data_IF_531767120069
#
_entry.id   IF_531767120069
#
_cell.length_a   1.000
_cell.length_b   1.000
_cell.length_c   1.000
_cell.angle_alpha   90.00
_cell.angle_beta   90.00
_cell.angle_gamma   90.00
#
_symmetry.space_group_name_H-M   'P 1'
#
loop_
_entity.id
_entity.type
_entity.pdbx_description
1 polymer ?
#
# COMPACT_ATOMS: atom_id res chain seq x y z
N UNK A 1 2.30 -3.42 -17.84
CA UNK A 1 2.37 -3.56 -16.61
C UNK A 1 3.60 -3.13 -15.15
N UNK A 2 4.47 -3.21 -16.31
CA UNK A 2 5.66 -3.20 -15.53
C UNK A 2 6.59 -2.50 -15.12
N UNK A 3 5.62 -1.17 -15.19
CA UNK A 3 6.49 0.28 -14.36
C UNK A 3 5.56 -0.41 -13.06
N UNK A 4 4.43 -0.69 -12.67
CA UNK A 4 3.88 -0.70 -11.46
C UNK A 4 4.73 -1.85 -10.43
N UNK A 5 5.22 -3.09 -11.03
CA UNK A 5 6.33 -4.18 -10.76
C UNK A 5 7.90 -3.64 -10.76
N UNK A 6 7.94 -2.55 -11.16
CA UNK A 6 9.35 -1.67 -11.30
C UNK A 6 9.36 -0.89 -9.92
N UNK A 7 7.50 -0.08 -9.79
CA UNK A 7 7.77 0.62 -8.74
C UNK A 7 7.57 -0.33 -7.04
N UNK A 8 6.98 -1.10 -7.50
CA UNK A 8 7.21 -1.65 -6.00
C UNK A 8 8.55 -2.39 -5.59
N UNK A 9 9.25 -3.23 -6.62
CA UNK A 9 10.13 -3.22 -6.76
C UNK A 9 11.44 -2.65 -6.01
N UNK A 10 11.29 -1.13 -6.39
CA UNK A 10 12.29 -0.23 -6.51
C UNK A 10 12.84 -0.04 -4.98
N UNK A 11 12.43 -0.90 -4.46
CA UNK A 11 12.81 -0.64 -2.65
C UNK A 11 13.69 -1.87 -2.26
N UNK A 12 13.83 -2.79 -2.89
CA UNK A 12 14.72 -4.48 -3.12
C UNK A 12 14.21 -4.64 -2.11
N UNK A 13 12.93 -4.46 -0.88
CA UNK A 13 12.79 -4.99 0.35
C UNK A 13 12.23 -6.72 0.73
N UNK A 14 12.15 -7.15 -0.44
CA UNK A 14 11.51 -8.51 -1.13
C UNK A 14 12.37 -9.11 -2.29
N UNK A 15 12.25 -10.55 -2.26
CA UNK A 15 12.88 -11.39 -3.63
C UNK A 15 12.16 -10.99 -4.50
N UNK A 16 12.59 -10.37 -5.48
CA UNK A 16 11.93 -10.22 -6.72
C UNK A 16 11.56 -11.19 -7.76
N UNK A 17 13.10 -11.63 -8.07
CA UNK A 17 13.51 -12.89 -8.82
C UNK A 17 13.74 -13.91 -8.26
N UNK A 18 13.29 -15.22 -9.09
CA UNK A 18 13.30 -16.59 -8.49
C UNK A 18 12.17 -16.29 -6.80
N UNK A 19 11.90 -15.78 -6.62
CA UNK A 19 10.88 -15.26 -5.00
C UNK A 19 9.66 -15.01 -5.19
N UNK A 20 9.45 -13.74 -4.07
CA UNK A 20 7.78 -13.72 -3.98
C UNK A 20 7.42 -12.32 -4.93
N UNK A 21 8.19 -11.87 -6.04
CA UNK A 21 8.08 -11.17 -6.69
C UNK A 21 7.01 -11.42 -8.12
N UNK A 22 7.43 -13.09 -8.32
CA UNK A 22 7.42 -13.26 -9.51
C UNK A 22 5.76 -14.16 -9.31
N UNK A 23 5.70 -14.92 -7.71
CA UNK A 23 3.98 -14.84 -7.65
C UNK A 23 3.10 -13.75 -7.26
N UNK A 24 3.87 -12.02 -6.94
CA UNK A 24 2.75 -10.84 -6.59
C UNK A 24 2.78 -10.67 -8.52
N UNK A 25 3.39 -11.40 -9.26
CA UNK A 25 2.80 -10.90 -10.93
C UNK A 25 1.72 -11.58 -11.34
N UNK A 26 1.80 -13.32 -10.10
CA UNK A 26 0.52 -13.87 -11.03
C UNK A 26 0.74 -15.33 -11.08
N UNK A 27 2.06 -15.22 -11.04
CA UNK A 27 2.69 -17.05 -11.40
C UNK A 27 1.90 -17.94 -10.97
N UNK A 28 1.30 -19.05 -11.99
CA UNK A 28 0.56 -19.97 -11.72
C UNK A 28 1.48 -20.70 -10.66
N UNK A 29 0.84 -21.81 -9.86
CA UNK A 29 0.89 -23.05 -8.56
C UNK A 29 1.99 -24.01 -9.46
N UNK A 30 1.54 -24.48 -10.74
CA UNK A 30 2.39 -24.91 -11.63
C UNK A 30 3.27 -24.47 -12.17
N UNK A 31 3.66 -22.95 -12.11
CA UNK A 31 5.15 -22.71 -12.44
C UNK A 31 5.15 -22.30 -14.18
N UNK A 32 4.24 -22.74 -14.51
CA UNK A 32 4.26 -22.91 -15.96
C UNK A 32 3.41 -21.41 -16.50
N UNK A 33 2.69 -20.57 -16.25
CA UNK A 33 2.31 -19.15 -16.87
C UNK A 33 1.74 -18.21 -16.58
N UNK A 34 1.88 -16.99 -16.11
CA UNK A 34 1.62 -15.98 -15.50
C UNK A 34 -0.53 -15.94 -15.71
N UNK A 35 -0.98 -15.78 -14.55
CA UNK A 35 -2.61 -16.26 -14.54
C UNK A 35 -3.08 -14.39 -14.93
N UNK A 36 -2.26 -13.53 -15.04
CA UNK A 36 -2.55 -12.31 -15.07
C UNK A 36 -3.08 -11.43 -13.84
N UNK A 37 -3.68 -12.11 -13.06
CA UNK A 37 -3.81 -11.40 -11.78
C UNK A 37 -2.52 -11.19 -10.72
N UNK A 38 -2.41 -10.19 -11.07
CA UNK A 38 -1.66 -9.81 -10.51
C UNK A 38 -1.86 -9.07 -8.68
N UNK A 39 -1.37 -9.54 -7.48
CA UNK A 39 -1.64 -9.06 -6.99
C UNK A 39 -1.10 -6.99 -6.51
N UNK A 40 -0.26 -7.32 -7.10
CA UNK A 40 0.11 -5.56 -7.08
C UNK A 40 -0.76 -4.81 -7.95
N UNK A 41 -1.87 -5.15 -8.50
CA UNK A 41 -2.51 -3.87 -8.85
C UNK A 41 -3.73 -4.06 -7.92
N UNK A 42 -3.97 -5.11 -7.61
CA UNK A 42 -4.80 -4.96 -6.06
C UNK A 42 -4.55 -4.12 -5.13
N UNK A 43 -3.35 -4.18 -4.80
CA UNK A 43 -2.57 -3.86 -3.56
C UNK A 43 -2.32 -1.74 -3.77
N UNK A 44 -2.29 -2.10 -4.99
CA UNK A 44 -2.14 -0.51 -5.20
C UNK A 44 -3.33 -0.09 -5.06
N UNK A 45 -5.15 -0.59 -5.96
CA UNK A 45 -6.14 -0.11 -5.65
C UNK A 45 -6.22 0.52 -4.13
N UNK A 46 -5.89 -1.01 -3.48
CA UNK A 46 -6.26 -0.25 -2.13
C UNK A 46 -5.62 0.66 -1.51
N UNK A 47 -4.12 0.44 -1.70
CA UNK A 47 -3.26 1.81 -1.24
C UNK A 47 -3.66 2.97 -1.71
N UNK A 48 -4.24 3.17 -3.33
CA UNK A 48 -5.06 4.61 -3.48
C UNK A 48 -6.43 4.66 -2.50
N UNK A 49 -7.06 4.22 -2.33
CA UNK A 49 -8.59 4.02 -2.07
C UNK A 49 -8.34 4.24 -0.71
N UNK A 50 -7.87 3.71 0.51
CA UNK A 50 -7.91 3.42 1.54
C UNK A 50 -7.37 4.82 2.04
N UNK A 51 -6.10 5.47 1.67
CA UNK A 51 -5.13 6.44 2.01
C UNK A 51 -6.33 7.62 1.42
N UNK A 52 -6.78 7.80 0.20
CA UNK A 52 -7.72 9.02 0.26
C UNK A 52 -8.86 8.85 0.74
N UNK A 53 -9.37 8.34 1.12
CA UNK A 53 -10.13 7.90 2.06
C UNK A 53 -10.31 8.69 3.54
N UNK A 54 -9.07 8.28 3.82
CA UNK A 54 -8.48 8.65 5.48
C UNK A 54 -8.02 10.20 5.21
N UNK A 55 -7.58 10.19 4.45
CA UNK A 55 -7.45 11.69 4.27
C UNK A 55 -8.81 12.53 4.35
N UNK A 56 -9.37 12.40 3.48
CA UNK A 56 -10.33 13.40 2.60
C UNK A 56 -11.51 13.23 4.51
N UNK A 57 -11.22 12.12 4.72
CA UNK A 57 -12.09 11.81 6.33
C UNK A 57 -11.60 12.67 7.28
N UNK A 58 -10.02 12.82 7.30
CA UNK A 58 -9.44 13.90 8.45
C UNK A 58 -9.67 15.78 7.95
N UNK A 59 -9.50 15.70 6.66
CA UNK A 59 -10.08 16.90 5.88
C UNK A 59 -11.85 17.41 6.24
N UNK A 60 -11.91 16.72 5.12
CA UNK A 60 -14.09 17.38 5.21
C UNK A 60 -14.77 16.35 6.02
N UNK A 61 -14.31 15.21 6.51
CA UNK A 61 -15.23 14.45 7.15
C UNK A 61 -15.54 14.49 8.75
N UNK A 62 -15.74 13.19 9.39
CA UNK A 62 -15.55 13.62 10.72
C UNK A 62 -15.13 14.15 11.72
N UNK A 63 -13.61 14.05 10.99
CA UNK A 63 -12.27 14.49 12.37
C UNK A 63 -12.00 15.91 11.60
N UNK A 64 -12.95 16.80 10.93
CA UNK A 64 -12.38 18.29 10.57
C UNK A 64 -13.06 19.11 11.88
N UNK A 65 -12.89 18.64 13.64
CA UNK A 65 -14.13 19.18 14.01
C UNK A 65 -13.04 18.72 15.38
N UNK A 66 -12.89 20.38 15.82
CA UNK A 66 -12.26 20.29 17.80
C UNK A 66 -12.54 18.94 18.70
N UNK A 67 -11.61 18.36 19.20
CA UNK A 67 -10.33 18.31 19.09
C UNK A 67 -9.43 17.34 18.20
N UNK A 68 -9.78 16.79 17.38
CA UNK A 68 -9.21 16.08 16.35
C UNK A 68 -8.55 16.94 15.04
N UNK A 69 -8.79 18.17 14.77
CA UNK A 69 -8.07 18.87 14.16
C UNK A 69 -6.65 19.31 14.38
N UNK A 70 -5.58 18.47 15.40
CA UNK A 70 -4.47 18.96 15.47
C UNK A 70 -3.23 18.02 14.71
N UNK A 71 -2.48 18.33 14.63
CA UNK A 71 -1.24 17.93 13.98
C UNK A 71 -1.06 16.04 14.56
N UNK A 72 -0.95 15.92 15.53
CA UNK A 72 -0.75 14.31 15.95
C UNK A 72 -2.79 13.56 15.72
N UNK A 73 -3.59 14.37 15.60
CA UNK A 73 -4.31 13.15 14.98
C UNK A 73 -4.40 13.18 13.76
N UNK A 74 -3.60 14.12 13.16
CA UNK A 74 -3.78 13.75 11.75
C UNK A 74 -2.20 12.68 11.00
N UNK A 75 -1.16 12.54 11.95
CA UNK A 75 -0.34 11.47 11.97
C UNK A 75 -1.05 10.13 12.36
N UNK A 76 -1.99 9.96 13.67
CA UNK A 76 -2.62 8.87 13.98
C UNK A 76 -3.69 8.12 12.93
N UNK A 77 -4.18 9.10 11.45
CA UNK A 77 -4.80 8.61 10.90
C UNK A 77 -4.37 7.96 9.95
N UNK A 78 -2.89 8.89 9.67
CA UNK A 78 -2.04 8.34 8.40
C UNK A 78 -1.42 6.90 9.31
N UNK A 79 -0.96 6.99 9.89
CA UNK A 79 -0.40 5.45 10.78
C UNK A 79 -1.18 4.33 10.59
N UNK A 80 -2.90 4.71 10.85
CA UNK A 80 -3.76 3.96 11.11
C UNK A 80 -4.10 3.58 9.48
N UNK A 81 -4.01 4.77 8.56
CA UNK A 81 -4.36 4.14 6.95
C UNK A 81 -3.14 3.07 6.47
N UNK A 82 -1.51 3.87 6.88
CA UNK A 82 -0.60 2.57 6.57
C UNK A 82 -0.33 1.08 6.63
N UNK A 83 -1.01 1.18 8.34
CA UNK A 83 -1.03 -0.13 8.93
C UNK A 83 -2.31 -0.50 8.11
N UNK A 84 -3.32 -0.71 7.94
CA UNK A 84 -4.11 -1.00 7.06
C UNK A 84 -3.86 -1.80 5.78
N UNK A 85 -2.82 -0.92 4.97
CA UNK A 85 -2.29 -1.04 3.81
C UNK A 85 -1.01 -1.91 4.22
N UNK A 86 -0.29 -2.03 5.16
CA UNK A 86 0.66 -3.20 5.76
C UNK A 86 -0.13 -4.41 5.74
N UNK A 87 -1.42 -4.51 6.54
CA UNK A 87 -2.09 -5.77 6.97
C UNK A 87 -2.57 -6.71 5.87
N UNK A 88 -3.08 -6.20 4.94
CA UNK A 88 -3.39 -6.09 3.62
C UNK A 88 -2.70 -6.79 2.50
N UNK A 89 -1.57 -5.89 2.48
CA UNK A 89 -0.08 -6.45 1.39
C UNK A 89 0.12 -7.58 1.91
N UNK A 90 0.54 -7.87 3.14
CA UNK A 90 1.25 -8.76 3.95
C UNK A 90 0.62 -10.03 4.11
N UNK A 91 -0.69 -10.23 4.26
CA UNK A 91 -1.98 -11.28 4.39
C UNK A 91 -1.78 -11.75 3.28
N UNK A 92 -2.03 -11.17 1.76
CA UNK A 92 -2.41 -11.90 0.10
C UNK A 92 -0.77 -13.18 0.45
N UNK A 93 -0.10 -12.68 0.33
CA UNK A 93 1.07 -13.61 -0.18
C UNK A 93 1.16 -14.53 1.56
N UNK A 94 1.33 -13.91 2.21
CA UNK A 94 1.28 -14.60 3.27
C UNK A 94 0.21 -15.85 3.29
N UNK A 95 -0.98 -15.55 2.96
CA UNK A 95 -2.11 -16.44 3.13
C UNK A 95 -1.89 -17.93 2.40
N UNK A 96 -1.42 -17.37 0.88
CA UNK A 96 -0.53 -18.46 -0.12
C UNK A 96 0.41 -19.15 0.28
N UNK A 97 1.48 -18.74 1.24
CA UNK A 97 2.45 -19.29 1.54
C UNK A 97 1.66 -20.54 2.63
N UNK A 98 1.04 -20.07 3.53
CA UNK A 98 0.45 -21.28 4.57
C UNK A 98 -0.22 -22.01 4.12
N UNK A 99 -0.69 -21.50 3.03
CA UNK A 99 -2.04 -22.26 2.58
C UNK A 99 -1.52 -23.48 1.31
N UNK A 100 0.16 -23.46 0.95
CA UNK A 100 0.69 -23.72 -0.04
C UNK A 100 0.25 -23.70 -1.51
N UNK A 101 -0.34 -22.31 -1.80
CA UNK A 101 -1.19 -22.16 -3.09
C UNK A 101 0.09 -20.85 -3.92
N UNK A 102 0.92 -21.25 -4.35
CA UNK A 102 2.01 -20.65 -5.04
C UNK A 102 3.15 -21.70 -5.88
N UNK A 103 3.83 -21.26 -6.39
CA UNK A 103 4.75 -22.08 -7.15
C UNK A 103 6.05 -22.47 -6.61
N UNK A 104 6.03 -23.81 -5.69
CA UNK A 104 6.98 -24.40 -4.87
C UNK A 104 8.85 -24.45 -5.30
N UNK A 105 8.71 -23.87 -6.66
CA UNK A 105 9.73 -23.95 -7.05
C UNK A 105 10.53 -22.31 -6.89
N UNK A 106 9.52 -21.24 -6.62
CA UNK A 106 10.10 -19.84 -6.13
C UNK A 106 10.38 -19.95 -4.47
N UNK A 107 11.27 -19.15 -4.21
CA UNK A 107 12.02 -19.25 -2.59
C UNK A 107 11.28 -18.31 -2.06
N UNK A 108 9.91 -18.42 -1.60
CA UNK A 108 9.64 -17.69 -0.51
C UNK A 108 9.14 -17.26 0.93
N UNK A 109 9.87 -16.66 1.70
CA UNK A 109 9.89 -16.67 2.70
C UNK A 109 9.02 -15.49 3.07
N UNK A 110 8.28 -15.68 4.97
CA UNK A 110 8.05 -15.16 5.58
C UNK A 110 8.21 -13.53 5.66
N UNK A 111 9.74 -13.77 5.56
CA UNK A 111 10.47 -12.04 5.88
C UNK A 111 10.20 -11.32 4.19
N UNK A 112 10.23 -12.18 3.17
CA UNK A 112 9.64 -11.23 2.16
C UNK A 112 7.93 -10.63 1.96
N UNK A 113 7.28 -11.74 2.20
CA UNK A 113 5.74 -11.07 2.62
C UNK A 113 6.08 -9.99 3.53
N UNK A 114 6.77 -9.79 4.69
CA UNK A 114 6.91 -8.85 5.38
C UNK A 114 7.57 -7.38 4.40
N UNK A 115 8.77 -7.91 4.07
CA UNK A 115 9.14 -7.08 2.78
C UNK A 115 8.25 -6.12 1.82
N UNK A 116 7.32 -6.93 1.56
CA UNK A 116 6.43 -6.38 0.31
C UNK A 116 5.16 -5.53 1.34
N UNK A 117 4.49 -5.98 2.24
CA UNK A 117 3.93 -5.10 3.61
C UNK A 117 4.61 -3.70 3.92
N UNK A 118 6.08 -3.75 3.88
CA UNK A 118 6.76 -2.39 4.27
C UNK A 118 6.63 -1.95 3.21
N UNK A 119 6.97 -2.04 1.76
CA UNK A 119 7.08 -1.20 0.66
C UNK A 119 5.88 -0.63 0.49
N UNK A 120 4.64 -1.86 0.58
CA UNK A 120 3.48 -0.41 0.27
C UNK A 120 2.94 -0.18 1.46
N UNK A 121 3.50 -0.11 2.67
CA UNK A 121 3.54 0.83 4.06
C UNK A 121 4.15 2.30 3.49
N UNK A 122 5.00 1.98 2.93
CA UNK A 122 5.85 3.16 2.83
C UNK A 122 5.45 4.23 1.71
N UNK A 123 4.99 3.21 0.51
CA UNK A 123 4.10 4.21 -0.55
C UNK A 123 3.26 4.82 -0.10
N UNK A 124 2.22 4.13 1.01
CA UNK A 124 0.87 4.45 1.77
C UNK A 124 1.34 5.81 2.30
N UNK A 125 2.55 5.71 2.69
CA UNK A 125 2.58 7.10 3.60
C UNK A 125 2.81 8.35 2.99
N UNK A 126 3.94 8.26 1.69
CA UNK A 126 4.02 8.62 1.17
C UNK A 126 2.99 9.31 0.15
N UNK A 127 2.00 8.63 -0.24
CA UNK A 127 1.00 8.70 -1.20
C UNK A 127 -0.33 9.74 0.13
N UNK A 128 -0.35 9.50 1.41
CA UNK A 128 -0.94 10.45 2.36
C UNK A 128 -0.20 11.52 2.29
N UNK A 129 1.04 11.64 2.60
CA UNK A 129 1.51 13.30 2.21
C UNK A 129 1.60 13.88 1.11
N UNK A 130 1.53 13.04 0.12
CA UNK A 130 0.95 14.21 -1.81
C UNK A 130 -0.66 14.21 -1.72
N UNK A 131 -1.38 13.82 -0.76
CA UNK A 131 -3.09 14.41 -1.09
C UNK A 131 -2.94 15.57 0.02
N UNK A 132 -2.01 14.98 1.20
CA UNK A 132 -1.81 16.56 2.11
C UNK A 132 -1.49 17.93 1.41
N UNK A 133 -0.52 17.72 0.75
CA UNK A 133 -0.01 18.28 0.37
C UNK A 133 -0.68 19.23 -1.09
N UNK A 134 -1.70 18.46 -1.59
CA UNK A 134 -2.54 18.68 -2.41
C UNK A 134 -3.47 19.64 -1.83
N UNK A 135 -4.23 18.92 -0.88
CA UNK A 135 -5.27 19.40 -0.39
C UNK A 135 -4.78 20.70 0.41
N UNK A 136 -4.12 20.92 0.94
CA UNK A 136 -3.22 22.98 1.79
C UNK A 136 -3.23 23.07 0.72
N UNK A 137 -2.33 22.59 -0.46
CA UNK A 137 -2.80 23.74 -2.25
C UNK A 137 -3.73 24.13 -2.45
N UNK A 138 -4.81 23.30 -2.70
CA UNK A 138 -6.07 24.16 -3.06
C UNK A 138 -6.80 24.90 -2.19
N UNK A 139 -6.63 24.64 -0.80
CA UNK A 139 -7.50 25.53 0.50
C UNK A 139 -6.52 27.04 0.23
N UNK A 140 -5.42 27.09 0.34
CA UNK A 140 -4.55 27.56 0.20
C UNK A 140 -4.77 29.24 -1.01
N UNK A 141 -5.35 28.20 -1.59
CA UNK A 141 -5.62 29.42 -3.38
C UNK A 141 -6.89 29.68 -2.78
N UNK A 142 -8.01 29.36 -2.45
CA UNK A 142 -9.07 29.29 -2.10
C UNK A 142 -9.51 30.05 -0.98
N UNK A 143 -8.57 30.13 0.14
CA UNK A 143 -8.71 30.76 1.76
C UNK A 143 -9.98 30.27 2.16
N UNK A 144 -9.78 28.91 2.21
CA UNK A 144 -11.08 28.35 2.77
C UNK A 144 -10.77 27.86 4.20
N UNK A 145 -9.29 27.80 4.66
CA UNK A 145 -8.67 27.85 5.82
C UNK A 145 -7.87 28.77 6.37
N UNK A 146 -8.32 29.92 7.68
CA UNK A 146 -7.01 30.36 8.16
C UNK A 146 -5.57 30.04 8.30
N UNK A 147 -4.79 30.77 8.23
CA UNK A 147 -3.39 30.34 7.91
C UNK A 147 -2.73 30.47 9.43
#
# INVERSE_FOLDING_TARGET
MDWLIAFFESLNLYSSQNGLGEHLQGLDVQCNDYTGKSIYYMVFIWMFTVNSLVIINYYYGLFNRRPFNRWWWWLINVLTGTAIIFTVAFMYPNNDLITGNYCKDLQISELDCVGFGLTAAIYSFIWCCLLTLLIKWKSSVNKKVPV
#
